data_IF_880659443040
#
_entry.id   IF_880659443040
#
_cell.length_a   1.000
_cell.length_b   1.000
_cell.length_c   1.000
_cell.angle_alpha   90.00
_cell.angle_beta   90.00
_cell.angle_gamma   90.00
#
_symmetry.space_group_name_H-M   'P 1'
#
loop_
_entity.id
_entity.type
_entity.pdbx_description
1 polymer ?
#
# COMPACT_ATOMS: atom_id res chain seq x y z
N UNK A 1 1.38 -20.94 17.98
CA UNK A 1 0.92 -19.85 18.17
C UNK A 1 1.17 -17.86 18.36
N UNK A 2 2.42 -18.26 18.39
CA UNK A 2 3.07 -16.66 18.18
C UNK A 2 3.28 -16.84 16.09
N UNK A 3 2.80 -15.44 15.47
CA UNK A 3 3.03 -15.40 14.46
C UNK A 3 3.38 -14.15 13.70
N UNK A 4 4.16 -13.49 12.82
CA UNK A 4 4.05 -12.36 11.66
C UNK A 4 3.24 -12.97 10.90
N UNK A 5 2.29 -11.55 10.48
CA UNK A 5 1.51 -12.03 9.25
C UNK A 5 1.75 -10.80 8.45
N UNK A 6 2.16 -11.12 7.38
CA UNK A 6 2.42 -9.88 6.55
C UNK A 6 1.17 -9.96 5.36
N UNK A 7 0.07 -8.65 5.00
CA UNK A 7 -0.47 -8.56 3.60
C UNK A 7 -0.06 -7.57 2.57
N UNK A 8 0.56 -7.58 1.30
CA UNK A 8 1.07 -7.13 0.72
C UNK A 8 -0.21 -6.85 -0.35
N UNK A 9 0.42 -5.88 -0.96
CA UNK A 9 -0.39 -4.89 -2.03
C UNK A 9 -2.04 -4.66 -1.53
N UNK A 10 -1.94 -4.35 -0.44
CA UNK A 10 -3.36 -4.72 0.34
C UNK A 10 -4.30 -3.90 -0.13
N UNK A 11 -3.95 -2.51 -1.01
CA UNK A 11 -4.68 -1.74 -1.72
C UNK A 11 -5.82 -2.46 -2.86
N UNK A 12 -5.30 -3.45 -3.51
CA UNK A 12 -5.26 -4.36 -4.23
C UNK A 12 -7.22 -5.20 -3.38
N UNK A 13 -7.46 -5.63 -2.00
CA UNK A 13 -7.75 -5.96 -1.11
C UNK A 13 -9.10 -5.46 -1.32
N UNK A 14 -10.25 -5.90 -1.31
CA UNK A 14 -11.42 -5.34 -1.38
C UNK A 14 -12.06 -5.24 0.48
N UNK A 15 -13.41 -4.47 0.69
CA UNK A 15 -13.48 -3.98 2.34
C UNK A 15 -13.70 -5.05 2.81
N UNK A 16 -14.61 -6.22 2.23
CA UNK A 16 -15.22 -7.41 2.57
C UNK A 16 -13.78 -8.68 2.52
N UNK A 17 -12.78 -8.53 1.79
CA UNK A 17 -11.76 -9.40 1.78
C UNK A 17 -11.04 -8.99 3.17
N UNK A 18 -10.24 -7.73 3.18
CA UNK A 18 -9.53 -6.85 4.06
C UNK A 18 -10.29 -7.16 5.37
N UNK A 19 -11.23 -7.26 5.96
CA UNK A 19 -12.35 -7.84 7.06
C UNK A 19 -12.09 -8.75 7.15
N UNK A 20 -12.30 -9.81 6.52
CA UNK A 20 -12.08 -11.54 6.20
C UNK A 20 -10.80 -11.74 6.69
N UNK A 21 -9.51 -10.91 6.47
CA UNK A 21 -8.42 -10.84 6.68
C UNK A 21 -8.04 -10.94 8.69
N UNK A 22 -8.53 -9.17 9.17
CA UNK A 22 -8.17 -9.13 10.02
C UNK A 22 -8.80 -9.61 10.85
N UNK A 23 -9.95 -10.08 10.84
CA UNK A 23 -10.54 -10.84 11.47
C UNK A 23 -10.07 -12.41 11.98
N UNK A 24 -8.91 -12.92 11.04
CA UNK A 24 -8.63 -14.37 11.61
C UNK A 24 -7.32 -14.16 12.79
N UNK A 25 -6.75 -12.82 13.15
CA UNK A 25 -5.61 -12.62 14.08
C UNK A 25 -5.92 -13.31 15.45
N UNK A 26 -4.92 -14.36 15.54
CA UNK A 26 -5.20 -15.11 16.63
C UNK A 26 -4.25 -14.36 18.10
N UNK A 27 -4.24 -14.58 19.10
CA UNK A 27 -4.21 -13.73 20.28
C UNK A 27 -2.98 -13.24 20.37
N UNK A 28 -1.67 -13.83 20.15
CA UNK A 28 -0.50 -13.85 20.19
C UNK A 28 0.48 -13.72 18.64
N UNK A 29 -0.48 -13.13 17.60
CA UNK A 29 0.52 -12.83 16.46
C UNK A 29 0.30 -11.36 16.23
N UNK A 30 0.87 -11.00 15.67
CA UNK A 30 1.05 -9.38 14.77
C UNK A 30 0.81 -9.08 12.81
N UNK A 31 0.27 -8.59 12.71
CA UNK A 31 -0.12 -8.15 11.73
C UNK A 31 0.33 -6.89 11.00
N UNK A 32 1.10 -6.92 9.53
CA UNK A 32 1.46 -5.88 8.73
C UNK A 32 0.84 -5.98 7.96
N UNK A 33 -0.34 -4.85 7.53
CA UNK A 33 -0.64 -4.73 6.34
C UNK A 33 0.03 -3.69 5.08
N UNK A 34 0.74 -3.46 3.97
CA UNK A 34 1.71 -2.55 3.53
C UNK A 34 0.41 -2.49 1.89
N UNK A 35 0.49 -1.37 1.28
CA UNK A 35 0.27 -0.74 0.18
C UNK A 35 0.56 0.43 -0.57
N UNK A 36 0.27 0.15 -1.73
CA UNK A 36 0.35 1.77 -2.42
C UNK A 36 -1.04 2.78 -2.72
N UNK A 37 -1.76 3.43 -1.97
CA UNK A 37 -2.61 3.81 -2.01
C UNK A 37 -3.27 4.91 -3.51
N UNK A 38 -1.55 4.73 -4.07
CA UNK A 38 -1.66 5.60 -5.56
C UNK A 38 -1.88 4.50 -6.38
N UNK A 39 -1.57 3.43 -6.41
CA UNK A 39 -1.75 2.13 -7.28
C UNK A 39 -2.49 1.35 -6.93
N UNK A 40 -3.81 1.88 -6.82
CA UNK A 40 -5.21 0.95 -6.58
C UNK A 40 -5.53 0.10 -7.97
N UNK A 41 -5.71 -1.25 -8.34
CA UNK A 41 -5.96 -2.16 -9.39
C UNK A 41 -7.19 -2.99 -8.65
N UNK A 42 -8.20 -1.66 -9.08
CA UNK A 42 -9.60 -2.82 -8.78
C UNK A 42 -10.43 -2.56 -9.58
N UNK A 43 -11.09 -2.94 -10.40
CA UNK A 43 -12.45 -2.82 -10.90
C UNK A 43 -13.45 -0.99 -10.53
N UNK A 44 -13.35 -0.56 -11.09
CA UNK A 44 -13.84 0.91 -11.53
C UNK A 44 -14.69 1.67 -10.75
N UNK A 45 -15.46 0.38 -10.03
CA UNK A 45 -16.83 0.50 -9.14
C UNK A 45 -16.47 -0.03 -7.46
N UNK A 46 -15.37 -0.42 -7.00
CA UNK A 46 -14.59 -0.89 -6.50
C UNK A 46 -13.97 -0.51 -5.41
N UNK A 47 -14.37 0.10 -3.94
CA UNK A 47 -13.35 0.68 -3.08
C UNK A 47 -12.16 0.14 -2.60
N UNK A 48 -10.68 0.37 -2.75
CA UNK A 48 -9.83 0.07 -2.14
C UNK A 48 -10.17 -0.52 -0.52
N UNK A 49 -9.94 -1.71 -0.34
CA UNK A 49 -9.98 -2.10 1.60
C UNK A 49 -8.86 -1.37 2.59
N UNK A 50 -8.19 -1.40 2.01
CA UNK A 50 -7.08 -0.46 2.89
C UNK A 50 -7.55 1.01 3.10
N UNK A 51 -7.77 1.72 2.22
CA UNK A 51 -8.15 3.37 2.12
C UNK A 51 -9.40 2.99 2.68
N UNK A 52 -10.07 2.22 2.74
CA UNK A 52 -11.54 2.48 4.30
C UNK A 52 -11.29 1.53 5.35
N UNK A 53 -10.10 1.01 5.26
CA UNK A 53 -9.62 0.57 6.67
C UNK A 53 -9.07 1.32 7.72
N UNK A 54 -8.28 2.65 7.22
CA UNK A 54 -7.05 3.10 7.51
C UNK A 54 -7.91 4.28 8.04
N UNK A 55 -9.35 4.85 7.48
CA UNK A 55 -10.61 5.63 8.41
C UNK A 55 -10.98 4.62 9.09
N UNK A 56 -11.72 4.04 8.93
CA UNK A 56 -12.88 3.25 9.87
C UNK A 56 -11.48 2.73 10.97
N UNK A 57 -10.71 2.59 11.06
CA UNK A 57 -9.85 1.63 12.32
C UNK A 57 -9.48 2.83 12.95
N UNK A 58 -9.20 3.81 12.90
CA UNK A 58 -8.42 4.92 13.35
C UNK A 58 -8.57 5.01 14.97
N UNK A 59 -8.02 5.09 15.68
CA UNK A 59 -8.54 5.33 17.34
C UNK A 59 -8.56 4.17 18.15
N UNK A 60 -8.49 2.92 17.13
CA UNK A 60 -8.46 1.13 17.80
C UNK A 60 -7.32 1.03 18.52
N UNK A 61 -6.91 1.23 19.98
CA UNK A 61 -6.05 0.95 20.37
C UNK A 61 -5.64 -0.86 20.40
N UNK A 62 -4.13 -0.70 19.76
CA UNK A 62 -3.25 -1.94 19.17
C UNK A 62 -3.36 -1.53 17.84
N UNK A 63 -4.11 -0.57 16.99
CA UNK A 63 -3.61 -0.72 15.56
C UNK A 63 -3.01 1.11 15.18
N UNK A 64 -1.79 0.79 14.52
CA UNK A 64 -1.46 1.92 14.65
C UNK A 64 -1.30 2.08 12.52
N UNK A 65 -0.86 3.59 12.12
CA UNK A 65 -1.05 3.50 10.81
C UNK A 65 0.07 4.19 10.76
N UNK A 66 0.91 3.92 9.45
CA UNK A 66 2.34 4.47 8.98
C UNK A 66 2.31 5.01 7.87
N UNK A 67 2.72 6.56 7.22
CA UNK A 67 2.31 6.65 6.16
C UNK A 67 4.12 6.85 6.02
N UNK A 68 4.32 6.18 5.02
CA UNK A 68 5.36 6.49 4.25
C UNK A 68 5.45 7.70 3.00
N UNK A 69 7.42 8.16 2.89
CA UNK A 69 6.87 9.09 1.70
C UNK A 69 7.95 8.94 0.88
N UNK A 70 8.50 9.83 -0.33
CA UNK A 70 9.36 9.41 -1.32
C UNK A 70 10.83 9.86 -0.60
N UNK A 71 10.91 10.45 0.62
CA UNK A 71 11.94 10.41 1.66
C UNK A 71 12.21 9.40 2.11
N UNK A 72 11.30 8.26 2.65
CA UNK A 72 11.77 6.71 3.17
C UNK A 72 12.25 6.02 1.84
N UNK A 73 12.22 6.35 0.51
CA UNK A 73 13.04 5.61 -0.52
C UNK A 73 14.34 5.43 -0.83
N UNK A 74 14.76 4.05 -0.39
CA UNK A 74 16.14 3.79 -0.70
C UNK A 74 16.65 2.77 -1.71
N UNK A 75 16.89 3.75 -2.99
CA UNK A 75 17.06 2.68 -4.26
C UNK A 75 18.68 2.51 -4.47
N UNK A 76 19.12 1.24 -5.05
CA UNK A 76 20.19 1.75 -5.72
C UNK A 76 20.22 2.37 -6.72
N UNK A 77 21.52 3.10 -6.54
CA UNK A 77 22.05 3.97 -7.66
C UNK A 77 21.37 3.94 -9.14
N UNK A 78 21.54 2.32 -9.43
CA UNK A 78 21.37 1.98 -10.73
C UNK A 78 20.18 2.25 -10.92
N UNK A 79 19.32 1.76 -10.02
CA UNK A 79 17.47 1.47 -10.43
C UNK A 79 17.16 3.59 -10.09
N UNK A 80 18.07 4.47 -9.93
CA UNK A 80 17.74 5.69 -9.91
C UNK A 80 18.09 6.25 -11.31
N UNK A 81 19.02 5.97 -11.93
CA UNK A 81 19.05 6.06 -13.38
C UNK A 81 18.33 5.45 -14.34
N UNK A 82 17.79 4.46 -13.83
CA UNK A 82 16.82 3.45 -15.16
C UNK A 82 15.39 4.62 -14.65
N UNK A 83 14.82 5.05 -13.77
CA UNK A 83 14.11 5.75 -13.05
C UNK A 83 14.39 7.15 -13.95
N UNK A 84 15.51 7.96 -13.88
CA UNK A 84 15.11 9.28 -13.94
C UNK A 84 15.33 9.06 -15.65
N UNK A 85 15.88 7.91 -16.28
CA UNK A 85 15.76 7.98 -17.70
C UNK A 85 14.33 7.91 -18.31
N UNK A 86 13.09 7.26 -17.73
CA UNK A 86 11.70 6.94 -17.84
C UNK A 86 11.54 8.60 -17.77
N UNK A 87 11.68 8.99 -16.83
CA UNK A 87 10.72 10.41 -16.24
C UNK A 87 11.42 11.76 -17.43
N UNK A 88 12.97 11.34 -17.65
CA UNK A 88 13.15 12.51 -18.94
C UNK A 88 12.17 12.04 -20.42
N UNK A 89 11.98 11.01 -20.79
CA UNK A 89 11.15 10.16 -21.73
C UNK A 89 9.85 11.13 -21.67
N UNK A 90 9.53 10.50 -20.64
CA UNK A 90 7.95 11.20 -20.15
C UNK A 90 7.69 12.85 -20.27
N UNK A 91 8.93 13.79 -20.00
CA UNK A 91 8.67 14.96 -20.29
C UNK A 91 8.53 15.49 -22.01
N UNK A 92 9.86 15.07 -22.16
CA UNK A 92 9.64 14.65 -24.07
C UNK A 92 8.78 14.91 -24.34
N UNK A 93 7.80 13.61 -24.51
CA UNK A 93 7.02 13.38 -25.24
C UNK A 93 5.55 14.58 -24.79
N UNK A 94 5.44 15.07 -23.71
CA UNK A 94 4.70 16.10 -23.39
C UNK A 94 4.75 17.68 -23.93
N UNK A 95 5.95 17.79 -24.75
CA UNK A 95 6.77 19.00 -25.03
C UNK A 95 6.15 18.86 -27.01
N UNK A 96 5.67 17.72 -26.90
CA UNK A 96 5.62 17.58 -28.68
C UNK A 96 4.03 17.68 -28.94
N UNK A 97 3.23 17.45 -27.76
CA UNK A 97 2.08 17.68 -27.79
C UNK A 97 1.03 19.71 -27.43
#
# INVERSE_FOLDING_TARGET
>A
DNAYVILDEAQNATSIQLKMFLTRMGNNAKFFITGDLTQIDLPRYQRSGLLHAINLLKGISGIDVIFMDKSDIVRHKLVNSIVSAYEAEKEKSKEID
#
